data_IF_192144240076
#
_entry.id   IF_192144240076
#
_cell.length_a   1.000
_cell.length_b   1.000
_cell.length_c   1.000
_cell.angle_alpha   90.00
_cell.angle_beta   90.00
_cell.angle_gamma   90.00
#
_symmetry.space_group_name_H-M   'P 1'
#
loop_
_entity.id
_entity.type
_entity.pdbx_description
1 polymer ?
#
# COMPACT_ATOMS: atom_id res chain seq x y z
N UNK A 1 -13.42 -38.26 -55.12
CA UNK A 1 -14.21 -37.76 -54.61
C UNK A 1 -13.22 -37.78 -53.50
N UNK A 2 -12.32 -36.69 -52.57
CA UNK A 2 -12.55 -35.67 -52.18
C UNK A 2 -13.15 -35.51 -51.12
N UNK A 3 -12.39 -35.71 -49.85
CA UNK A 3 -13.09 -35.24 -48.35
C UNK A 3 -11.80 -35.09 -47.54
N UNK A 4 -11.58 -33.62 -47.35
CA UNK A 4 -10.82 -33.07 -46.83
C UNK A 4 -10.75 -32.67 -45.25
N UNK A 5 -9.54 -32.68 -45.10
CA UNK A 5 -8.81 -32.65 -43.68
C UNK A 5 -9.36 -31.04 -43.17
N UNK A 6 -9.55 -30.53 -41.72
CA UNK A 6 -9.63 -29.59 -41.66
C UNK A 6 -9.57 -29.45 -39.79
N UNK A 7 -8.25 -29.76 -39.46
CA UNK A 7 -7.82 -29.52 -38.28
C UNK A 7 -7.81 -27.92 -37.65
N UNK A 8 -8.70 -27.60 -37.05
CA UNK A 8 -8.83 -26.54 -36.14
C UNK A 8 -8.35 -25.94 -35.06
N UNK A 9 -6.88 -25.63 -35.16
CA UNK A 9 -6.13 -25.36 -33.74
C UNK A 9 -6.89 -24.29 -33.28
N UNK A 10 -7.49 -23.89 -32.31
CA UNK A 10 -8.00 -23.06 -31.77
C UNK A 10 -7.02 -22.17 -30.74
N UNK A 11 -5.67 -21.31 -30.90
CA UNK A 11 -4.53 -20.66 -30.14
C UNK A 11 -5.51 -19.43 -29.31
N UNK A 12 -5.84 -19.91 -28.02
CA UNK A 12 -6.46 -19.05 -26.98
C UNK A 12 -5.07 -18.18 -26.62
N UNK A 13 -4.99 -16.81 -27.60
CA UNK A 13 -4.05 -15.99 -27.01
C UNK A 13 -5.15 -15.16 -26.22
N UNK A 14 -4.96 -14.74 -24.61
CA UNK A 14 -5.37 -13.73 -23.66
C UNK A 14 -5.05 -13.94 -22.75
N UNK A 15 -4.77 -13.27 -21.50
CA UNK A 15 -4.42 -11.65 -22.02
C UNK A 15 -3.30 -10.92 -21.14
N UNK A 16 -2.53 -9.78 -21.45
CA UNK A 16 -1.82 -9.30 -20.72
C UNK A 16 -2.69 -8.57 -19.20
N UNK A 17 -2.13 -9.25 -18.31
CA UNK A 17 -2.91 -8.43 -16.90
C UNK A 17 -2.29 -7.34 -16.17
N UNK A 18 -3.42 -6.16 -16.93
CA UNK A 18 -2.91 -4.67 -16.74
C UNK A 18 -2.69 -5.05 -14.98
N UNK A 19 -1.50 -4.95 -14.69
CA UNK A 19 -1.14 -4.88 -12.84
C UNK A 19 -2.36 -3.88 -12.63
N UNK A 20 -3.16 -3.84 -11.76
CA UNK A 20 -3.99 -2.84 -11.40
C UNK A 20 -3.15 -2.18 -10.67
N UNK A 21 -2.35 -0.62 -11.05
CA UNK A 21 -1.65 0.26 -10.03
C UNK A 21 -2.45 0.93 -8.61
N UNK A 22 -2.31 0.92 -7.42
CA UNK A 22 -3.10 1.79 -6.51
C UNK A 22 -3.22 2.73 -7.22
N UNK A 23 -4.51 3.42 -6.36
CA UNK A 23 -4.57 5.02 -6.69
C UNK A 23 -3.71 5.65 -5.66
N UNK A 24 -3.52 7.01 -6.72
CA UNK A 24 -2.05 7.96 -6.09
C UNK A 24 -3.23 9.14 -5.04
N UNK A 25 -2.67 9.32 -4.09
CA UNK A 25 -2.98 10.14 -3.33
C UNK A 25 -2.92 11.57 -3.34
N UNK A 26 -3.13 12.11 -2.99
CA UNK A 26 -3.11 13.89 -2.54
C UNK A 26 -1.52 14.32 -2.46
N UNK A 27 -0.67 13.56 -1.75
CA UNK A 27 0.67 13.38 -1.78
C UNK A 27 1.85 13.00 -2.59
N UNK A 28 0.69 12.06 -3.75
CA UNK A 28 1.26 11.52 -5.04
C UNK A 28 1.30 9.94 -4.53
N UNK A 29 1.96 9.53 -3.30
CA UNK A 29 1.68 8.07 -3.10
C UNK A 29 0.62 7.20 -2.91
N UNK A 30 1.07 5.81 -3.04
CA UNK A 30 -0.34 4.90 -3.93
C UNK A 30 -1.10 4.73 -1.84
N UNK A 31 -2.22 4.39 -2.61
CA UNK A 31 -3.65 4.61 -1.45
C UNK A 31 -4.01 3.50 -1.25
N UNK A 32 -4.40 2.89 0.31
CA UNK A 32 -5.15 2.02 0.46
C UNK A 32 -6.28 2.07 1.42
N UNK A 33 -7.04 2.03 0.68
CA UNK A 33 -8.90 2.13 1.66
C UNK A 33 -8.82 0.47 2.72
N UNK A 34 -8.73 0.90 4.01
CA UNK A 34 -8.92 -0.09 4.97
C UNK A 34 -9.76 0.63 5.98
N UNK A 35 -10.66 -0.36 6.40
CA UNK A 35 -12.13 -0.28 7.28
C UNK A 35 -12.69 1.17 7.25
N UNK A 36 -12.48 1.82 5.69
CA UNK A 36 -13.92 2.84 6.05
C UNK A 36 -12.62 4.61 5.56
N UNK A 37 -11.45 4.14 5.93
CA UNK A 37 -10.20 5.15 5.71
C UNK A 37 -9.50 4.95 4.20
N UNK A 38 -8.64 5.93 4.30
CA UNK A 38 -7.76 5.70 3.71
C UNK A 38 -6.33 5.98 3.96
N UNK A 39 -5.43 5.48 3.69
CA UNK A 39 -4.30 5.34 4.06
C UNK A 39 -3.26 5.57 2.71
N UNK A 40 -2.47 6.61 2.50
CA UNK A 40 -1.79 7.39 1.99
C UNK A 40 -0.29 6.41 2.47
N UNK A 41 0.73 6.01 1.16
CA UNK A 41 2.18 5.91 2.02
C UNK A 41 3.48 6.54 1.11
N UNK A 42 3.70 7.28 1.57
CA UNK A 42 5.18 7.79 1.46
C UNK A 42 6.82 7.45 1.53
N UNK A 43 7.00 6.68 0.38
CA UNK A 43 8.62 6.85 1.11
C UNK A 43 9.69 7.83 0.76
N UNK A 44 10.20 8.24 1.60
CA UNK A 44 10.89 9.28 1.29
C UNK A 44 12.69 9.51 1.78
N UNK A 45 13.34 9.06 1.27
CA UNK A 45 14.92 8.20 1.72
C UNK A 45 14.68 7.51 2.89
N UNK A 46 14.93 8.39 4.09
CA UNK A 46 14.86 6.98 5.15
C UNK A 46 13.89 6.86 5.93
N UNK A 47 12.65 8.03 5.21
CA UNK A 47 11.72 7.97 6.19
C UNK A 47 10.18 7.13 5.65
N UNK A 48 9.53 6.49 6.42
CA UNK A 48 8.44 6.25 6.33
C UNK A 48 7.15 7.02 6.70
N UNK A 49 6.40 7.72 5.60
CA UNK A 49 5.50 8.51 5.81
C UNK A 49 3.78 8.09 5.63
N UNK A 50 2.95 8.13 6.62
CA UNK A 50 1.58 7.51 6.14
C UNK A 50 0.90 8.87 6.21
N UNK A 51 0.14 8.91 5.56
CA UNK A 51 -1.26 9.66 5.34
C UNK A 51 -2.51 9.37 5.98
N UNK A 52 -3.35 9.78 6.85
CA UNK A 52 -4.98 9.60 7.49
C UNK A 52 -5.87 9.99 6.93
N UNK A 53 -6.75 9.30 6.01
CA UNK A 53 -8.09 10.66 6.48
C UNK A 53 -9.40 9.68 6.18
N UNK A 54 -10.34 10.08 6.01
CA UNK A 54 -11.74 9.57 6.02
C UNK A 54 -11.79 9.07 4.69
N UNK A 55 -13.30 7.59 4.39
CA UNK A 55 -13.50 7.81 3.19
C UNK A 55 -13.70 9.06 2.43
N UNK A 56 -14.35 10.39 2.87
CA UNK A 56 -14.91 11.38 2.27
C UNK A 56 -13.05 12.31 2.38
N UNK A 57 -12.15 12.15 2.41
CA UNK A 57 -10.79 12.41 1.96
C UNK A 57 -10.10 13.77 3.07
N UNK A 58 -10.95 13.68 4.50
CA UNK A 58 -10.52 14.43 5.56
C UNK A 58 -9.98 14.06 5.96
N UNK A 59 -8.52 14.68 6.25
CA UNK A 59 -7.33 14.19 7.25
C UNK A 59 -8.39 13.64 8.65
N UNK A 60 -7.76 12.42 9.08
CA UNK A 60 -7.79 12.11 10.61
C UNK A 60 -6.92 12.54 11.07
N UNK A 61 -7.03 12.57 12.17
CA UNK A 61 -5.75 13.01 13.53
C UNK A 61 -5.25 11.48 13.66
N UNK A 62 -4.08 11.99 14.05
CA UNK A 62 -3.12 11.22 14.36
C UNK A 62 -2.75 10.83 15.85
N UNK A 63 -3.33 12.09 16.11
CA UNK A 63 -3.42 11.71 18.05
C UNK A 63 -4.26 10.75 17.97
N UNK A 64 -3.14 10.11 19.51
CA UNK A 64 -4.55 8.55 19.91
C UNK A 64 -4.67 7.78 19.13
N UNK A 65 -3.71 7.94 17.91
CA UNK A 65 -3.22 6.37 17.52
C UNK A 65 -2.56 5.23 18.30
N UNK A 66 -2.74 4.25 18.18
CA UNK A 66 -2.31 2.79 19.19
C UNK A 66 -1.88 2.05 18.20
N UNK A 67 -0.57 1.61 18.82
CA UNK A 67 -0.24 0.01 18.00
C UNK A 67 0.47 0.38 16.56
N UNK A 68 0.39 1.32 16.24
CA UNK A 68 1.14 1.68 14.93
C UNK A 68 2.51 1.69 14.43
N UNK A 69 2.60 0.12 13.22
CA UNK A 69 3.48 -0.37 13.18
C UNK A 69 3.39 -0.48 11.40
N UNK A 70 4.66 -0.50 10.90
CA UNK A 70 4.68 -1.31 9.71
C UNK A 70 5.69 -1.79 9.56
N UNK A 71 5.39 -3.66 9.02
CA UNK A 71 6.17 -4.71 8.49
C UNK A 71 6.39 -4.27 7.02
N UNK A 72 8.56 -3.88 7.17
CA UNK A 72 8.60 -3.65 5.94
C UNK A 72 9.62 -4.92 5.39
N UNK A 73 9.10 -5.83 4.12
CA UNK A 73 9.96 -6.58 3.09
C UNK A 73 10.80 -5.65 2.06
N UNK A 74 11.83 -6.05 2.37
CA UNK A 74 13.06 -5.14 1.12
C UNK A 74 14.28 -5.93 1.13
N UNK A 75 14.54 -6.33 0.01
CA UNK A 75 16.05 -7.04 0.04
C UNK A 75 15.92 -8.59 0.56
N UNK A 76 14.81 -8.75 0.57
CA UNK A 76 14.91 -10.22 1.04
C UNK A 76 14.79 -10.45 2.62
N UNK A 77 14.56 -9.14 3.12
CA UNK A 77 14.86 -9.01 5.12
C UNK A 77 13.40 -8.65 5.20
N UNK A 78 13.04 -9.07 6.56
CA UNK A 78 11.26 -8.18 6.70
C UNK A 78 12.27 -7.79 8.75
N UNK A 79 11.43 -6.41 8.62
CA UNK A 79 11.65 -5.51 9.81
C UNK A 79 10.93 -4.95 10.23
N UNK A 80 10.58 -4.71 10.95
CA UNK A 80 9.11 -3.96 12.32
C UNK A 80 10.03 -2.65 12.27
N UNK A 81 9.09 -1.57 11.53
CA UNK A 81 9.15 -0.24 11.92
C UNK A 81 8.13 0.54 12.54
N UNK A 82 8.79 1.11 14.29
CA UNK A 82 7.35 1.32 14.78
C UNK A 82 7.26 2.78 14.09
N UNK A 83 5.62 3.37 14.02
CA UNK A 83 5.02 4.31 13.58
C UNK A 83 5.08 5.46 15.12
N UNK A 84 4.87 6.40 14.75
CA UNK A 84 4.80 7.71 15.75
C UNK A 84 4.10 8.58 15.19
N UNK A 85 2.92 8.71 15.98
CA UNK A 85 2.08 10.18 15.88
C UNK A 85 2.90 11.45 15.15
N UNK A 86 2.87 12.17 13.84
CA UNK A 86 3.27 13.40 13.82
C UNK A 86 1.87 14.06 13.22
N UNK A 87 1.43 15.62 13.42
CA UNK A 87 0.65 15.86 13.60
C UNK A 87 0.06 16.37 12.51
N UNK A 88 -0.54 16.95 11.99
CA UNK A 88 -2.11 16.63 12.41
C UNK A 88 -2.91 15.15 12.02
N UNK A 89 -2.32 14.51 11.09
CA UNK A 89 -2.68 13.25 10.42
C UNK A 89 -1.50 12.30 9.66
N UNK A 90 -0.68 12.34 10.24
CA UNK A 90 0.80 11.44 10.01
C UNK A 90 1.09 10.58 10.94
N UNK A 91 1.18 9.40 10.55
CA UNK A 91 2.43 8.09 10.94
C UNK A 91 3.78 8.36 10.50
N UNK A 92 4.95 8.63 11.46
CA UNK A 92 6.14 8.77 10.36
C UNK A 92 6.74 7.48 11.25
N UNK A 93 7.56 7.13 10.41
CA UNK A 93 8.78 5.73 10.85
C UNK A 93 9.92 6.18 10.48
N UNK A 94 11.03 5.89 10.88
CA UNK A 94 12.34 5.82 10.90
C UNK A 94 12.75 4.11 10.05
N UNK A 95 13.55 4.29 9.24
CA UNK A 95 13.92 3.41 7.95
C UNK A 95 15.34 2.91 8.12
N UNK A 96 15.76 2.00 8.02
CA UNK A 96 17.75 1.96 7.95
C UNK A 96 17.91 2.21 6.83
N UNK A 97 17.58 2.09 5.81
CA UNK A 97 18.03 3.03 4.39
C UNK A 97 16.43 3.22 3.60
N UNK A 98 16.43 4.11 2.60
CA UNK A 98 15.26 4.08 1.80
C UNK A 98 14.99 2.64 1.56
N UNK A 99 13.12 2.20 1.09
CA UNK A 99 13.05 1.66 0.28
C UNK A 99 13.24 1.37 -0.99
N UNK A 100 13.96 0.44 -1.59
CA UNK A 100 13.83 -0.51 -2.40
C UNK A 100 12.45 -0.68 -3.82
N UNK A 101 12.76 -0.08 -5.00
CA UNK A 101 10.89 -0.06 -5.22
C UNK A 101 10.81 -1.67 -5.68
N UNK A 102 9.73 -2.27 -5.55
CA UNK A 102 8.98 -3.75 -5.14
C UNK A 102 8.80 -4.19 -3.63
N UNK A 103 9.59 -3.25 -2.98
CA UNK A 103 9.41 -3.39 -1.44
C UNK A 103 8.34 -3.52 -0.93
N UNK A 104 7.59 -4.75 -0.20
CA UNK A 104 6.54 -4.52 0.44
C UNK A 104 6.24 -4.12 1.95
N UNK A 105 5.42 -2.89 2.08
CA UNK A 105 4.95 -2.66 3.05
C UNK A 105 3.32 -3.23 3.81
N UNK A 106 3.51 -4.12 5.10
CA UNK A 106 1.86 -4.10 5.88
C UNK A 106 1.82 -3.20 7.13
N UNK A 107 1.01 -2.26 7.20
CA UNK A 107 0.80 -1.19 8.14
C UNK A 107 -0.06 -2.07 9.16
N UNK A 108 -0.15 -1.53 10.54
CA UNK A 108 -1.33 -2.02 11.14
C UNK A 108 -1.07 -0.83 12.13
N UNK A 109 -2.36 -0.64 12.72
CA UNK A 109 -2.99 0.27 13.78
C UNK A 109 -4.01 0.55 13.86
N UNK A 110 -4.45 0.89 15.39
CA UNK A 110 -5.94 1.47 15.78
C UNK A 110 -5.98 2.94 15.67
N UNK A 111 -6.69 3.41 14.66
CA UNK A 111 -6.96 5.05 14.15
C UNK A 111 -7.28 5.36 16.02
N UNK A 112 -7.29 7.33 15.54
CA UNK A 112 -7.64 7.17 16.69
C UNK A 112 -9.33 7.40 17.01
N UNK A 113 -10.19 6.95 16.26
CA UNK A 113 -11.47 6.96 15.95
C UNK A 113 -11.88 6.06 16.26
N UNK A 114 -11.22 4.62 16.80
CA UNK A 114 -10.58 3.51 17.16
C UNK A 114 -10.93 1.78 16.04
N UNK A 115 -10.65 2.79 15.33
CA UNK A 115 -11.08 1.52 13.41
C UNK A 115 -9.63 0.98 13.91
N UNK A 116 -9.40 -0.51 13.78
CA UNK A 116 -8.71 -1.24 13.51
C UNK A 116 -8.30 -1.00 11.84
N UNK A 117 -7.08 -0.86 11.27
CA UNK A 117 -6.74 -0.64 10.07
C UNK A 117 -5.36 -1.94 9.26
N UNK A 118 -5.15 -2.32 8.41
CA UNK A 118 -4.20 -2.92 7.94
C UNK A 118 -4.23 -2.92 6.47
N UNK A 119 -3.00 -1.80 6.00
CA UNK A 119 -2.90 -1.43 4.66
C UNK A 119 -1.17 -2.48 4.48
N UNK A 120 -1.55 -2.58 2.73
CA UNK A 120 -0.74 -3.57 2.20
C UNK A 120 -0.09 -2.67 0.65
N UNK A 121 1.02 -2.33 0.78
CA UNK A 121 1.41 -1.42 0.03
C UNK A 121 2.75 -1.81 -0.79
N UNK A 122 2.31 -2.08 -2.24
CA UNK A 122 4.71 -2.18 -2.65
C UNK A 122 4.83 -0.44 -2.97
N UNK A 123 6.51 -0.61 -2.60
CA UNK A 123 6.68 0.60 -2.92
C UNK A 123 7.34 0.31 -4.58
N UNK A 124 6.75 1.81 -5.31
CA UNK A 124 6.61 1.51 -6.85
C UNK A 124 8.33 1.82 -7.31
#
# INVERSE_FOLDING_TARGET
MKHLVLTLALSLASGVALAHEMAKGPNGGPVVDAAGHHVEMIARGAELVLFLSDASDKPLASAGTKGARALVQDGGKTVTVPLQPAEPNRLVGALAQPLGSGARVVVSATLADGHAVQARFVNP
#
